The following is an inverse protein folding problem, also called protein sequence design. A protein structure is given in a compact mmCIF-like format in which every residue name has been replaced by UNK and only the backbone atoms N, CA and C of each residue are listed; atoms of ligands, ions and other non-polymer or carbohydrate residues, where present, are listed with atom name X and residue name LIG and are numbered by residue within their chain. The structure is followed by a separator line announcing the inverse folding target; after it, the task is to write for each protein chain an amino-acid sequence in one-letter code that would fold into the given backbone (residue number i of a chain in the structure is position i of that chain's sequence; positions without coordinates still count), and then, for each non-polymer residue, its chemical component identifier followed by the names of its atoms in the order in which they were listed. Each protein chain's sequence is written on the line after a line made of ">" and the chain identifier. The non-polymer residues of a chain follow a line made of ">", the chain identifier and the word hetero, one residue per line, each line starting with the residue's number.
data_IF_675160901350
#
_entry.id   IF_675160901350
#
_cell.length_a   1.000
_cell.length_b   1.000
_cell.length_c   1.000
_cell.angle_alpha   90.00
_cell.angle_beta   90.00
_cell.angle_gamma   90.00
#
_symmetry.space_group_name_H-M   'P 1'
#
loop_
_entity.id
_entity.type
_entity.pdbx_description
1 polymer ?
#
# COMPACT_ATOMS: atom_id res chain seq x y z
N UNK A 1 47.41 -16.57 -5.62
CA UNK A 1 46.34 -16.00 -5.01
C UNK A 1 44.86 -15.87 -6.71
N UNK A 2 44.56 -17.06 -6.62
CA UNK A 2 43.29 -16.37 -7.68
C UNK A 2 42.37 -15.85 -6.98
N UNK A 3 41.63 -14.43 -7.76
CA UNK A 3 40.89 -13.58 -8.17
C UNK A 3 39.30 -14.37 -7.99
N UNK A 4 39.02 -14.54 -7.03
CA UNK A 4 37.25 -15.11 -7.56
C UNK A 4 36.90 -13.87 -8.26
N UNK A 5 36.44 -14.37 -9.41
CA UNK A 5 35.42 -13.28 -10.20
C UNK A 5 34.30 -13.04 -9.96
N UNK A 6 34.04 -12.38 -9.71
CA UNK A 6 32.66 -12.01 -8.55
C UNK A 6 31.98 -12.39 -10.21
N UNK A 7 30.39 -12.66 -9.55
CA UNK A 7 29.80 -13.15 -10.57
C UNK A 7 28.76 -11.96 -10.69
N UNK A 8 28.35 -11.25 -11.47
CA UNK A 8 27.37 -10.33 -11.54
C UNK A 8 25.58 -10.73 -11.83
N UNK A 9 25.39 -10.67 -10.59
CA UNK A 9 23.92 -10.74 -11.05
C UNK A 9 23.16 -9.59 -11.23
N UNK A 10 22.09 -9.30 -12.37
CA UNK A 10 21.56 -8.36 -12.70
C UNK A 10 20.13 -8.60 -11.82
N UNK A 11 19.16 -7.64 -11.07
CA UNK A 11 17.75 -7.62 -11.03
C UNK A 11 16.96 -7.48 -11.77
N UNK A 12 15.39 -7.87 -11.65
CA UNK A 12 14.60 -7.79 -12.14
C UNK A 12 14.47 -6.03 -12.61
N UNK A 13 14.00 -5.90 -13.87
CA UNK A 13 13.87 -4.98 -14.45
C UNK A 13 12.95 -4.94 -15.92
N UNK A 14 11.84 -3.89 -15.71
CA UNK A 14 11.28 -3.43 -16.81
C UNK A 14 11.64 -2.91 -18.36
N UNK A 15 10.96 -3.99 -18.89
CA UNK A 15 11.96 -3.64 -20.60
C UNK A 15 10.99 -2.99 -21.18
N UNK A 16 9.86 -3.63 -21.63
CA UNK A 16 8.87 -2.83 -22.27
C UNK A 16 7.46 -3.40 -21.51
N UNK A 17 6.41 -1.85 -21.88
CA UNK A 17 5.34 -2.28 -21.12
C UNK A 17 4.52 -1.83 -22.08
N UNK A 18 3.10 -2.58 -22.18
CA UNK A 18 2.61 -2.42 -23.28
C UNK A 18 0.73 -2.54 -22.70
N UNK A 19 -0.14 -1.74 -23.36
CA UNK A 19 -1.65 -1.99 -22.83
C UNK A 19 -2.56 -2.88 -23.66
N UNK A 20 -2.35 -3.68 -23.26
CA UNK A 20 -3.41 -4.75 -24.34
C UNK A 20 -4.79 -4.62 -24.26
N UNK A 21 -5.46 -4.82 -25.51
CA UNK A 21 -6.86 -4.97 -25.55
C UNK A 21 -7.69 -5.58 -26.64
N UNK A 22 -8.45 -6.69 -25.63
CA UNK A 22 -8.60 -7.82 -26.99
C UNK A 22 -9.24 -7.47 -27.96
N UNK A 23 -9.79 -6.40 -28.10
CA UNK A 23 -11.13 -5.75 -29.09
C UNK A 23 -10.23 -5.45 -30.39
N UNK A 24 -9.49 -5.32 -30.48
CA UNK A 24 -8.26 -4.72 -31.68
C UNK A 24 -7.16 -5.16 -32.36
N UNK A 25 -7.16 -6.56 -32.33
CA UNK A 25 -6.25 -6.94 -33.17
C UNK A 25 -4.63 -7.29 -32.08
N UNK A 26 -3.92 -8.00 -33.40
CA UNK A 26 -3.46 -9.35 -33.03
C UNK A 26 -2.55 -9.70 -32.31
N UNK A 27 -2.01 -10.27 -31.24
CA UNK A 27 -0.93 -10.88 -30.09
C UNK A 27 0.77 -10.22 -29.95
N UNK A 28 0.32 -10.93 -28.72
CA UNK A 28 1.92 -10.05 -28.16
C UNK A 28 2.19 -9.07 -26.90
N UNK A 29 2.85 -9.62 -25.83
CA UNK A 29 2.91 -9.97 -24.95
C UNK A 29 4.19 -9.25 -24.30
N UNK A 30 3.76 -9.32 -22.86
CA UNK A 30 4.41 -8.36 -21.59
C UNK A 30 5.79 -9.20 -21.63
N UNK A 31 6.81 -8.21 -21.24
CA UNK A 31 8.51 -8.59 -21.19
C UNK A 31 9.02 -7.76 -19.98
N UNK A 32 8.96 -8.71 -19.23
CA UNK A 32 10.02 -8.24 -17.84
C UNK A 32 11.51 -8.84 -18.56
N UNK A 33 12.18 -8.29 -17.98
CA UNK A 33 13.47 -9.01 -17.83
C UNK A 33 13.76 -9.53 -16.64
N UNK A 34 14.00 -11.16 -17.00
CA UNK A 34 14.31 -12.17 -16.06
C UNK A 34 15.78 -11.64 -15.15
N UNK A 35 15.74 -11.78 -14.29
CA UNK A 35 17.50 -11.61 -13.36
C UNK A 35 17.85 -12.44 -14.37
N UNK A 36 19.61 -11.83 -14.17
CA UNK A 36 20.49 -12.85 -14.84
C UNK A 36 21.57 -12.18 -14.25
N UNK A 37 22.50 -13.75 -14.34
CA UNK A 37 23.80 -13.68 -14.08
C UNK A 37 24.52 -13.69 -15.05
N UNK A 38 25.82 -12.79 -15.01
CA UNK A 38 26.71 -13.05 -16.18
C UNK A 38 27.63 -14.20 -15.69
N UNK A 39 28.05 -15.25 -15.55
CA UNK A 39 28.97 -16.44 -15.58
C UNK A 39 30.34 -16.02 -16.74
N UNK A 40 31.31 -16.13 -15.98
CA UNK A 40 32.89 -16.41 -17.26
C UNK A 40 32.67 -17.45 -17.90
N UNK A 41 32.54 -17.56 -19.10
CA UNK A 41 32.62 -18.73 -19.85
C UNK A 41 34.46 -18.98 -19.97
N UNK A 42 34.14 -20.28 -20.34
CA UNK A 42 35.80 -21.12 -20.60
C UNK A 42 36.40 -20.32 -22.02
N UNK A 43 35.63 -19.77 -23.11
CA UNK A 43 36.13 -18.89 -24.42
C UNK A 43 36.32 -17.61 -23.81
N UNK A 44 35.99 -16.84 -22.46
CA UNK A 44 36.36 -15.98 -22.46
C UNK A 44 34.89 -14.68 -22.37
N UNK A 45 34.22 -14.98 -23.35
CA UNK A 45 33.00 -14.21 -23.08
C UNK A 45 32.03 -14.27 -22.14
N UNK A 46 31.52 -13.30 -21.79
CA UNK A 46 30.31 -13.50 -20.39
C UNK A 46 29.06 -14.18 -21.04
N UNK A 47 28.60 -15.24 -20.86
CA UNK A 47 27.28 -16.01 -20.39
C UNK A 47 26.47 -15.94 -19.83
N UNK A 48 25.52 -15.05 -20.09
CA UNK A 48 23.87 -14.07 -19.35
C UNK A 48 23.59 -15.94 -19.28
N UNK A 49 23.29 -16.23 -17.93
CA UNK A 49 21.78 -17.21 -17.47
C UNK A 49 20.43 -16.46 -16.96
N UNK A 50 19.77 -16.70 -17.58
CA UNK A 50 18.52 -16.22 -17.05
C UNK A 50 18.27 -17.16 -15.53
N UNK A 51 17.63 -16.34 -14.87
CA UNK A 51 17.45 -16.87 -13.76
C UNK A 51 15.78 -16.92 -13.27
N UNK A 52 15.04 -17.74 -14.55
CA UNK A 52 13.61 -18.04 -14.26
C UNK A 52 12.97 -18.09 -12.99
N UNK A 53 13.76 -18.95 -12.25
CA UNK A 53 13.35 -19.53 -11.00
C UNK A 53 13.14 -18.74 -9.99
N UNK A 54 13.71 -17.26 -10.39
CA UNK A 54 13.81 -16.22 -9.03
C UNK A 54 12.77 -15.27 -9.05
N UNK A 55 11.44 -15.71 -10.41
CA UNK A 55 10.68 -14.46 -10.62
C UNK A 55 9.10 -14.80 -10.27
N UNK A 56 8.79 -14.03 -9.58
CA UNK A 56 7.52 -14.16 -8.67
C UNK A 56 6.30 -13.81 -9.82
N UNK A 57 5.86 -14.65 -10.73
CA UNK A 57 5.23 -14.06 -11.76
C UNK A 57 3.78 -13.14 -11.64
N UNK A 58 3.05 -14.24 -10.47
CA UNK A 58 2.18 -13.92 -10.02
C UNK A 58 1.95 -12.30 -8.97
N UNK A 59 2.91 -12.14 -8.52
CA UNK A 59 3.68 -11.06 -8.00
C UNK A 59 3.77 -9.66 -9.36
N UNK A 60 4.76 -10.32 -10.02
CA UNK A 60 4.71 -9.12 -11.01
C UNK A 60 3.21 -8.85 -11.82
N UNK A 61 2.41 -9.53 -12.35
CA UNK A 61 1.20 -9.80 -12.69
C UNK A 61 0.80 -8.93 -11.84
N UNK A 62 0.58 -8.50 -11.03
CA UNK A 62 -0.59 -8.40 -9.15
C UNK A 62 0.10 -6.96 -9.73
N UNK A 63 1.32 -6.46 -9.86
CA UNK A 63 2.03 -5.30 -9.89
C UNK A 63 1.23 -4.60 -10.84
N UNK A 64 1.41 -5.17 -12.15
CA UNK A 64 0.78 -4.31 -13.55
C UNK A 64 -0.68 -3.78 -13.53
N UNK A 65 -0.96 -5.08 -12.90
CA UNK A 65 -2.87 -4.76 -12.72
C UNK A 65 -2.94 -3.59 -11.65
N UNK A 66 -2.19 -3.24 -10.44
CA UNK A 66 -2.17 -2.65 -9.61
C UNK A 66 -1.82 -0.94 -10.93
N UNK A 67 -0.96 -1.25 -11.72
CA UNK A 67 -0.54 -0.18 -12.44
C UNK A 67 -1.91 0.45 -13.24
N UNK A 68 -2.58 -0.26 -14.04
CA UNK A 68 -3.46 0.18 -14.45
C UNK A 68 -4.38 0.62 -12.93
N UNK A 69 -4.61 0.42 -12.45
CA UNK A 69 -5.37 0.64 -11.36
C UNK A 69 -5.41 2.02 -10.68
N UNK A 70 -3.77 2.43 -10.62
CA UNK A 70 -3.47 3.01 -10.12
C UNK A 70 -3.57 4.55 -11.42
N UNK A 71 -3.73 3.98 -12.68
CA UNK A 71 -4.37 5.01 -13.86
C UNK A 71 -5.51 4.92 -13.91
N UNK A 72 -6.26 4.39 -13.79
CA UNK A 72 -7.88 4.09 -13.62
C UNK A 72 -8.16 5.63 -12.35
N UNK A 73 -7.38 5.34 -11.48
CA UNK A 73 -7.59 6.42 -10.07
C UNK A 73 -7.62 7.84 -11.08
N UNK A 74 -6.60 8.28 -11.73
CA UNK A 74 -6.68 9.86 -12.43
C UNK A 74 -7.29 10.06 -13.61
N UNK A 75 -6.98 8.96 -14.41
CA UNK A 75 -7.87 9.22 -15.99
C UNK A 75 -8.98 8.33 -15.98
N UNK A 76 -9.23 7.78 -15.28
CA UNK A 76 -10.43 7.00 -15.37
C UNK A 76 -10.65 5.74 -16.47
N UNK A 77 -11.49 5.17 -17.21
CA UNK A 77 -11.26 3.78 -17.50
C UNK A 77 -10.65 4.19 -19.51
N UNK A 78 -10.32 3.19 -19.99
CA UNK A 78 -9.68 3.35 -21.29
C UNK A 78 -10.72 3.09 -22.41
N UNK A 79 -12.25 2.37 -21.80
CA UNK A 79 -13.21 2.67 -22.32
C UNK A 79 -13.84 4.18 -22.68
N UNK A 80 -13.97 4.48 -21.31
CA UNK A 80 -14.30 6.23 -21.01
C UNK A 80 -13.57 7.08 -21.82
N UNK A 81 -12.38 7.36 -21.93
CA UNK A 81 -11.15 8.02 -22.64
C UNK A 81 -11.18 7.91 -23.99
N UNK A 82 -11.56 6.32 -24.69
CA UNK A 82 -12.04 6.29 -26.29
C UNK A 82 -13.01 6.70 -26.37
N UNK A 83 -14.58 6.70 -26.13
CA UNK A 83 -15.24 7.21 -25.97
C UNK A 83 -15.08 9.23 -26.40
N UNK A 84 -14.42 9.47 -25.15
CA UNK A 84 -14.48 11.02 -25.03
C UNK A 84 -13.33 11.57 -26.39
N UNK A 85 -12.56 10.45 -27.02
CA UNK A 85 -11.36 11.05 -27.95
C UNK A 85 -10.77 10.46 -29.05
N UNK A 86 -11.39 9.13 -28.72
CA UNK A 86 -10.44 7.63 -29.69
C UNK A 86 -9.29 7.72 -29.43
N UNK A 87 -9.08 6.54 -29.97
CA UNK A 87 -7.52 6.01 -30.16
C UNK A 87 -6.20 7.08 -29.77
N UNK A 88 -6.08 7.79 -30.49
CA UNK A 88 -5.12 9.03 -29.98
C UNK A 88 -5.22 9.68 -29.18
N UNK A 89 -5.94 9.87 -28.57
CA UNK A 89 -6.32 10.46 -26.46
C UNK A 89 -6.11 9.97 -25.83
N UNK A 90 -6.60 8.34 -26.01
CA UNK A 90 -5.92 7.42 -25.14
C UNK A 90 -4.71 7.12 -25.35
N UNK A 91 -3.93 7.06 -26.44
CA UNK A 91 -2.89 6.47 -26.79
C UNK A 91 -1.70 8.04 -25.68
N UNK A 92 -2.36 9.18 -25.85
CA UNK A 92 -1.47 10.54 -25.75
C UNK A 92 -1.47 10.59 -23.79
N UNK A 93 -2.77 10.40 -23.14
CA UNK A 93 -2.79 9.67 -21.70
C UNK A 93 -2.42 8.49 -21.52
N UNK A 94 -1.81 7.48 -21.99
CA UNK A 94 -0.75 6.36 -21.66
C UNK A 94 0.20 6.58 -21.42
N UNK A 95 0.84 7.50 -22.94
CA UNK A 95 2.22 8.05 -22.61
C UNK A 95 2.44 8.38 -21.45
N UNK A 96 1.87 9.69 -21.44
CA UNK A 96 2.05 10.67 -20.32
C UNK A 96 1.53 10.07 -18.80
N UNK A 97 1.00 9.41 -19.10
CA UNK A 97 0.94 8.23 -17.48
C UNK A 97 1.84 7.84 -17.23
N UNK A 98 2.41 6.59 -18.06
CA UNK A 98 3.43 5.75 -17.66
C UNK A 98 4.38 5.72 -17.72
N UNK A 99 5.00 6.90 -18.51
CA UNK A 99 6.47 7.47 -18.69
C UNK A 99 7.11 7.90 -17.47
N UNK A 100 6.13 8.59 -16.67
CA UNK A 100 6.70 8.61 -15.57
C UNK A 100 6.49 7.87 -14.03
N UNK A 101 5.02 7.13 -14.31
CA UNK A 101 4.67 6.09 -13.23
C UNK A 101 5.76 4.60 -13.63
N UNK A 102 6.39 4.54 -14.30
CA UNK A 102 6.91 2.90 -14.80
C UNK A 102 8.33 3.54 -13.99
N UNK A 103 8.73 4.80 -13.73
CA UNK A 103 9.97 4.76 -13.76
C UNK A 103 10.20 4.85 -11.65
N UNK A 104 8.74 4.63 -11.10
CA UNK A 104 8.32 4.97 -9.16
C UNK A 104 8.22 3.88 -9.22
N UNK A 105 8.56 2.69 -10.04
CA UNK A 105 8.59 0.74 -9.87
C UNK A 105 9.55 0.18 -9.32
N UNK A 106 9.46 -0.36 -8.15
CA UNK A 106 10.52 -1.12 -7.79
C UNK A 106 10.56 -1.87 -7.79
N UNK A 107 10.71 -2.77 -9.18
CA UNK A 107 10.54 -4.12 -9.02
C UNK A 107 11.33 -5.17 -8.18
N UNK A 108 12.33 -4.88 -7.85
CA UNK A 108 13.44 -6.30 -7.42
C UNK A 108 12.96 -5.65 -6.00
N UNK A 109 11.80 -5.27 -5.41
CA UNK A 109 11.77 -4.86 -4.13
C UNK A 109 10.39 -5.49 -3.91
N UNK A 110 9.55 -5.93 -5.21
CA UNK A 110 8.14 -6.53 -4.96
C UNK A 110 8.23 -8.22 -4.21
N UNK A 111 7.29 -8.16 -3.67
CA UNK A 111 6.89 -9.29 -2.85
C UNK A 111 5.13 -9.52 -2.80
N UNK A 112 5.44 -10.74 -1.76
CA UNK A 112 3.44 -11.24 -1.64
C UNK A 112 2.92 -10.10 -1.06
N UNK A 113 3.30 -8.87 -0.44
CA UNK A 113 2.66 -8.37 -0.49
C UNK A 113 1.73 -7.10 -1.53
N UNK A 114 2.76 -7.31 -2.58
CA UNK A 114 1.83 -6.84 -3.88
C UNK A 114 1.16 -7.60 -4.41
N UNK A 115 0.83 -8.54 -3.95
CA UNK A 115 -0.28 -9.38 -4.30
C UNK A 115 -1.65 -9.03 -3.70
N UNK A 116 -1.72 -9.03 -2.53
CA UNK A 116 -2.14 -8.78 -1.47
C UNK A 116 -3.10 -7.09 -1.47
N UNK A 117 -1.58 -5.94 -1.68
CA UNK A 117 -2.13 -5.10 -1.86
C UNK A 117 -3.05 -4.28 -1.32
N UNK A 118 -2.69 -4.79 0.29
CA UNK A 118 -3.78 -4.61 1.22
C UNK A 118 -3.88 -3.34 2.34
N UNK A 119 -4.58 -3.21 3.20
CA UNK A 119 -4.65 -1.92 3.95
C UNK A 119 -4.36 -2.41 5.04
N UNK A 120 -3.67 -1.63 5.48
CA UNK A 120 -3.11 -1.22 7.40
C UNK A 120 -3.89 -0.56 8.38
N UNK A 121 -4.74 -1.33 8.95
CA UNK A 121 -6.27 -0.49 9.74
C UNK A 121 -5.18 -0.49 11.09
N UNK A 122 -5.84 0.83 11.75
CA UNK A 122 -5.40 1.37 13.14
C UNK A 122 -5.75 1.30 14.30
N UNK A 123 -5.47 0.31 15.08
CA UNK A 123 -6.27 -0.40 16.24
C UNK A 123 -6.49 1.00 17.01
N UNK A 124 -7.80 1.13 17.53
CA UNK A 124 -8.77 1.93 18.20
C UNK A 124 -9.28 1.25 19.56
N UNK A 125 -9.12 2.33 20.67
CA UNK A 125 -10.58 1.61 21.39
C UNK A 125 -11.94 2.39 21.02
N UNK A 126 -12.90 1.93 21.58
CA UNK A 126 -14.24 2.45 21.34
C UNK A 126 -14.75 3.78 21.65
N UNK A 127 -13.82 3.91 21.90
CA UNK A 127 -14.37 5.71 22.89
C UNK A 127 -13.48 6.35 21.61
N UNK A 128 -12.54 6.04 21.38
CA UNK A 128 -11.56 7.09 20.56
C UNK A 128 -11.70 6.91 19.13
N UNK A 129 -12.51 5.56 18.66
CA UNK A 129 -13.46 5.65 17.51
C UNK A 129 -14.66 6.56 17.04
N UNK A 130 -15.12 6.70 18.11
CA UNK A 130 -16.58 7.16 18.41
C UNK A 130 -16.23 8.72 18.07
N UNK A 131 -15.11 9.00 19.15
CA UNK A 131 -14.94 10.30 18.38
C UNK A 131 -14.50 10.76 17.37
N UNK A 132 -13.40 9.81 16.79
CA UNK A 132 -13.50 10.45 15.10
C UNK A 132 -14.92 10.16 14.38
N UNK A 133 -15.70 9.13 14.65
CA UNK A 133 -16.86 9.50 13.44
C UNK A 133 -17.45 10.25 14.25
N UNK A 134 -17.62 11.34 15.18
CA UNK A 134 -18.48 11.97 15.65
C UNK A 134 -18.18 13.41 14.71
N UNK A 135 -16.64 13.41 15.03
CA UNK A 135 -15.51 14.54 14.21
C UNK A 135 -16.18 14.72 12.20
N UNK A 136 -16.13 12.96 11.64
CA UNK A 136 -16.54 13.23 10.49
C UNK A 136 -17.87 13.84 10.24
N UNK A 137 -18.70 13.27 11.28
CA UNK A 137 -20.27 13.56 10.45
C UNK A 137 -20.31 14.84 11.03
N UNK A 138 -19.67 15.54 11.61
CA UNK A 138 -19.74 16.79 12.37
C UNK A 138 -19.20 17.63 10.78
N UNK A 139 -18.27 17.46 10.35
CA UNK A 139 -17.09 17.97 9.25
C UNK A 139 -18.44 17.65 7.83
N UNK A 140 -19.09 16.47 7.77
CA UNK A 140 -19.61 16.14 6.42
C UNK A 140 -20.89 16.87 6.62
N UNK A 141 -21.52 17.28 7.57
CA UNK A 141 -22.49 17.84 8.05
C UNK A 141 -22.06 19.37 7.77
N UNK A 142 -20.90 20.25 8.11
CA UNK A 142 -20.78 21.49 8.14
C UNK A 142 -20.23 22.18 6.36
N UNK A 143 -19.87 21.11 6.09
CA UNK A 143 -18.78 20.59 4.62
C UNK A 143 -19.76 20.44 3.91
N UNK A 144 -21.45 20.52 3.52
CA UNK A 144 -21.99 20.03 2.30
C UNK A 144 -21.63 19.88 0.99
N UNK A 145 -20.81 19.97 0.64
CA UNK A 145 -19.98 19.89 -0.73
C UNK A 145 -19.33 18.66 -0.65
N UNK A 146 -18.92 17.74 0.79
CA UNK A 146 -18.35 16.62 0.51
C UNK A 146 -19.58 15.68 0.68
N UNK A 147 -18.56 14.99 -0.61
CA UNK A 147 -19.47 13.60 0.13
C UNK A 147 -18.61 12.70 0.01
N UNK A 148 -17.64 12.14 0.18
CA UNK A 148 -16.41 10.90 1.18
C UNK A 148 -16.05 11.54 1.58
N UNK A 149 -15.56 11.27 2.77
CA UNK A 149 -14.23 11.11 3.80
C UNK A 149 -13.73 10.37 4.27
N UNK A 150 -12.03 10.48 4.20
CA UNK A 150 -11.18 8.90 4.74
C UNK A 150 -9.90 9.85 5.97
N UNK A 151 -10.32 9.14 7.08
CA UNK A 151 -9.54 9.30 8.08
C UNK A 151 -7.96 8.03 8.13
N UNK A 152 -6.94 8.59 8.29
CA UNK A 152 -6.01 7.90 8.52
C UNK A 152 -4.70 8.37 9.72
N UNK A 153 -4.08 7.43 10.53
CA UNK A 153 -3.26 8.07 11.89
C UNK A 153 -1.99 7.09 11.23
N UNK A 154 -1.19 7.77 11.32
CA UNK A 154 0.52 7.71 11.00
C UNK A 154 0.47 6.19 9.76
N UNK A 155 -0.17 6.76 8.64
CA UNK A 155 -0.33 5.93 7.45
C UNK A 155 -1.20 5.03 7.22
N UNK A 156 -2.01 4.51 8.69
CA UNK A 156 -2.49 3.38 8.93
C UNK A 156 -4.24 4.47 8.86
N UNK A 157 -5.20 3.27 8.15
CA UNK A 157 -6.61 4.02 7.73
C UNK A 157 -7.40 3.75 9.48
N UNK A 158 -8.45 4.66 9.49
CA UNK A 158 -9.59 4.41 10.25
C UNK A 158 -10.55 4.28 10.39
N UNK A 159 -10.39 5.14 8.88
CA UNK A 159 -12.21 5.26 8.41
C UNK A 159 -12.47 5.37 7.16
N UNK A 160 -12.99 5.00 6.14
CA UNK A 160 -13.46 5.49 4.86
C UNK A 160 -14.81 5.53 4.42
N UNK A 161 -15.38 6.80 4.00
CA UNK A 161 -16.35 6.45 3.04
C UNK A 161 -16.84 5.88 1.79
N UNK A 162 -15.49 5.68 1.22
CA UNK A 162 -15.53 4.67 0.04
C UNK A 162 -15.44 3.46 0.13
N UNK A 163 -15.96 3.09 -1.10
CA UNK A 163 -15.87 1.67 -1.01
C UNK A 163 -14.59 0.80 -0.87
N UNK A 164 -15.02 -0.59 -0.61
CA UNK A 164 -13.23 -0.88 -0.67
C UNK A 164 -12.13 -1.25 -1.76
N UNK A 165 -12.87 -1.15 -3.07
CA UNK A 165 -12.13 -1.47 -3.93
C UNK A 165 -11.10 -0.17 -4.52
N UNK A 166 -11.66 1.05 -4.22
CA UNK A 166 -11.89 2.40 -4.58
C UNK A 166 -10.77 2.88 -3.67
N UNK A 167 -11.09 2.31 -2.33
CA UNK A 167 -9.91 2.84 -1.14
C UNK A 167 -9.05 2.12 -1.33
N UNK A 168 -8.39 0.73 -1.65
CA UNK A 168 -7.36 0.39 -1.84
C UNK A 168 -6.53 0.97 -2.73
N UNK A 169 -7.17 1.19 -3.76
CA UNK A 169 -6.40 1.85 -4.56
C UNK A 169 -5.45 3.38 -4.67
N UNK A 170 -6.79 4.29 -3.69
CA UNK A 170 -6.20 5.69 -2.66
C UNK A 170 -5.14 5.43 -1.70
N UNK A 171 -5.40 4.13 -0.92
CA UNK A 171 -4.89 4.09 0.44
C UNK A 171 -3.27 3.90 -0.47
N UNK A 172 -2.67 2.85 -1.75
CA UNK A 172 -1.83 2.67 -1.78
C UNK A 172 -1.35 4.37 -2.85
N UNK A 173 -1.92 5.28 -3.40
CA UNK A 173 -1.84 6.21 -3.51
C UNK A 173 -1.10 7.14 -2.81
N UNK A 174 -2.05 7.58 -1.44
CA UNK A 174 -1.70 8.10 -0.30
C UNK A 174 -0.44 7.98 0.38
N UNK A 175 -0.17 6.57 0.35
CA UNK A 175 1.34 5.80 1.12
C UNK A 175 2.65 5.66 0.45
N UNK A 176 2.47 5.02 -0.77
CA UNK A 176 3.43 5.02 -1.58
C UNK A 176 3.72 6.41 -2.60
N UNK A 177 2.94 7.35 -2.63
CA UNK A 177 3.08 8.71 -3.61
C UNK A 177 3.00 10.51 -3.00
N UNK A 178 1.85 10.48 -2.19
CA UNK A 178 1.55 10.97 -1.92
C UNK A 178 2.33 11.90 -0.39
N UNK A 179 2.06 11.23 0.55
CA UNK A 179 2.67 11.06 1.50
C UNK A 179 4.26 11.38 1.70
N UNK A 180 5.03 10.20 1.48
CA UNK A 180 6.53 10.26 1.28
C UNK A 180 7.17 11.63 0.52
N UNK A 181 6.12 12.28 -0.37
CA UNK A 181 7.06 13.34 -0.92
C UNK A 181 6.39 14.58 0.10
N UNK A 182 6.13 14.41 1.08
CA UNK A 182 5.76 15.48 1.80
C UNK A 182 6.37 15.12 3.33
N UNK A 183 7.33 14.01 3.40
CA UNK A 183 8.08 13.34 4.64
C UNK A 183 9.49 13.81 4.47
N UNK A 184 10.28 13.70 2.93
CA UNK A 184 11.34 13.87 2.85
C UNK A 184 11.98 15.69 2.98
N UNK A 185 10.94 16.43 2.55
CA UNK A 185 11.57 17.92 2.96
C UNK A 185 11.61 18.23 4.36
N UNK A 186 10.82 17.45 5.26
CA UNK A 186 10.81 17.62 6.66
C UNK A 186 11.98 16.69 7.35
N UNK A 187 12.33 15.83 6.54
CA UNK A 187 13.36 15.56 7.15
C UNK A 187 15.21 15.70 6.76
N UNK A 188 14.91 16.16 5.75
CA UNK A 188 16.29 16.86 5.03
C UNK A 188 16.97 18.13 5.58
N UNK A 189 15.41 19.00 6.87
CA UNK A 189 15.70 20.62 7.55
C UNK A 189 16.17 21.13 6.29
N UNK A 190 16.19 20.92 5.19
CA UNK A 190 16.02 22.04 4.10
C UNK A 190 14.84 23.01 3.88
N UNK A 191 13.45 22.26 4.46
CA UNK A 191 12.36 22.58 4.73
C UNK A 191 12.10 22.34 6.38
N UNK A 192 12.84 22.39 7.67
CA UNK A 192 12.02 22.31 8.97
C UNK A 192 11.14 23.95 8.93
N UNK A 193 9.88 23.57 8.84
CA UNK A 193 8.71 24.44 9.06
C UNK A 193 8.64 25.21 10.60
N UNK A 194 10.11 24.90 11.36
CA UNK A 194 10.24 25.66 12.60
C UNK A 194 11.60 27.06 12.05
N UNK A 195 11.59 27.23 10.64
CA UNK A 195 12.21 28.17 10.28
C UNK A 195 11.75 29.30 8.51
N UNK A 196 11.24 28.17 8.08
CA UNK A 196 10.62 29.09 6.47
C UNK A 196 9.08 29.37 7.32
N UNK A 197 9.16 30.96 7.55
CA UNK A 197 8.20 31.65 7.64
C UNK A 197 6.48 31.00 8.28
N UNK A 198 6.05 30.88 9.43
CA UNK A 198 4.86 30.83 9.51
C UNK A 198 4.07 31.41 9.27
N UNK A 199 3.03 30.43 8.33
CA UNK A 199 2.02 31.42 7.34
C UNK A 199 0.95 31.78 8.60
N UNK A 200 0.74 32.52 9.48
CA UNK A 200 -0.21 33.06 10.17
C UNK A 200 -1.51 32.14 10.46
N UNK A 201 -1.21 30.91 11.36
CA UNK A 201 -2.55 30.58 12.27
C UNK A 201 -1.61 29.95 13.96
N UNK A 202 -1.51 30.81 14.86
CA UNK A 202 -0.90 30.26 15.98
C UNK A 202 -1.43 28.90 16.54
N UNK A 203 -2.54 28.41 16.45
CA UNK A 203 -3.47 27.86 16.81
C UNK A 203 -4.00 26.44 16.57
N UNK A 204 -3.25 25.81 15.16
CA UNK A 204 -2.97 24.90 14.84
C UNK A 204 -2.31 24.13 14.25
N UNK A 205 -1.70 22.87 14.11
CA UNK A 205 -0.77 22.12 13.10
C UNK A 205 -1.65 21.38 12.00
N UNK A 206 -2.73 22.12 11.58
CA UNK A 206 -3.15 21.67 10.10
C UNK A 206 -2.65 22.27 8.87
N UNK A 207 -2.52 21.66 8.08
CA UNK A 207 -2.40 22.04 6.68
C UNK A 207 -3.02 21.15 5.51
N UNK A 208 -2.58 21.85 4.26
CA UNK A 208 -2.97 21.29 2.97
C UNK A 208 -1.89 20.52 2.51
N UNK A 209 -2.15 18.93 1.94
CA UNK A 209 -1.17 18.43 1.02
C UNK A 209 -1.07 18.48 -0.25
N UNK A 210 -2.55 18.22 -0.39
CA UNK A 210 -3.00 18.65 -2.02
C UNK A 210 -4.12 20.22 -1.79
N UNK A 211 -3.88 21.07 -3.01
CA UNK A 211 -4.26 22.47 -3.02
C UNK A 211 -3.17 23.34 -2.06
N UNK A 212 -3.95 24.96 -2.34
CA UNK A 212 -2.95 25.76 -1.81
C UNK A 212 -1.75 25.46 -0.77
N UNK A 213 -0.78 25.53 -0.95
CA UNK A 213 0.44 25.63 0.26
C UNK A 213 0.25 26.84 0.84
N UNK A 214 -0.13 28.05 0.55
CA UNK A 214 -0.77 29.04 1.89
C UNK A 214 -1.99 29.54 1.48
N UNK A 215 -2.72 30.10 2.73
CA UNK A 215 -3.78 30.76 2.39
C UNK A 215 -4.13 31.89 2.69
N UNK A 216 -3.08 32.68 2.60
CA UNK A 216 -2.98 33.69 2.61
C UNK A 216 -2.45 34.53 1.58
N UNK A 217 -1.79 33.76 0.44
CA UNK A 217 -1.34 34.18 -1.26
C UNK A 217 -2.45 34.35 -2.11
N UNK A 218 -2.24 35.64 -2.41
CA UNK A 218 -3.94 35.80 -3.21
C UNK A 218 -3.58 35.11 -4.98
N UNK A 219 -1.90 34.88 -5.28
CA UNK A 219 -1.96 34.15 -6.50
C UNK A 219 -1.53 32.65 -6.11
N UNK A 220 -2.28 31.81 -4.95
CA UNK A 220 -2.25 30.54 -4.95
C UNK A 220 -2.66 29.77 -5.87
N UNK A 221 -2.39 28.86 -6.31
CA UNK A 221 -3.17 27.74 -6.97
C UNK A 221 -3.61 26.41 -6.28
N UNK A 222 -5.11 26.80 -6.05
CA UNK A 222 -6.20 26.06 -5.79
C UNK A 222 -5.88 24.64 -6.53
N UNK A 223 -4.60 23.72 -6.91
CA UNK A 223 -4.56 22.83 -7.43
C UNK A 223 -5.20 21.68 -6.48
N UNK A 224 -6.76 20.57 -7.01
CA UNK A 224 -6.84 19.34 -6.16
C UNK A 224 -6.06 18.40 -6.98
N UNK A 225 -6.03 17.32 -7.13
CA UNK A 225 -6.43 16.22 -8.14
C UNK A 225 -7.52 15.44 -8.02
N UNK A 226 -8.03 15.69 -9.41
CA UNK A 226 -9.23 14.97 -9.84
C UNK A 226 -8.59 13.75 -10.10
N UNK A 227 -9.73 12.99 -9.14
CA UNK A 227 -9.80 11.44 -9.29
C UNK A 227 -11.27 10.79 -10.08
N UNK A 228 -11.41 9.49 -9.92
CA UNK A 228 -12.02 8.89 -10.84
C UNK A 228 -12.54 7.65 -9.53
N UNK A 229 -13.54 7.35 -8.89
CA UNK A 229 -13.79 6.33 -8.15
C UNK A 229 -15.31 5.78 -9.08
N UNK A 230 -15.80 4.92 -8.35
CA UNK A 230 -17.24 3.80 -8.46
C UNK A 230 -17.20 3.64 -9.91
N UNK A 231 -16.20 3.20 -10.72
CA UNK A 231 -16.28 3.21 -12.11
C UNK A 231 -16.77 2.10 -12.96
N UNK A 232 -17.17 1.11 -12.22
CA UNK A 232 -17.93 0.32 -12.77
C UNK A 232 -19.69 0.48 -12.63
N UNK A 233 -19.94 1.58 -11.53
CA UNK A 233 -21.55 1.96 -11.24
C UNK A 233 -21.57 3.50 -11.63
N UNK A 234 -21.73 4.17 -11.21
CA UNK A 234 -22.08 6.07 -11.12
C UNK A 234 -21.12 6.62 -11.43
N UNK A 235 -19.62 6.09 -11.44
CA UNK A 235 -18.51 6.56 -12.29
C UNK A 235 -18.74 8.24 -12.19
N UNK A 236 -17.92 8.12 -10.74
CA UNK A 236 -17.71 9.75 -10.52
C UNK A 236 -16.26 9.90 -10.63
N UNK A 237 -16.36 11.50 -10.34
CA UNK A 237 -15.63 12.56 -10.95
C UNK A 237 -15.04 13.27 -9.73
N UNK A 238 -14.46 13.41 -9.08
CA UNK A 238 -13.99 14.03 -7.10
C UNK A 238 -12.78 14.99 -7.47
N UNK A 239 -12.68 15.46 -6.84
CA UNK A 239 -11.37 16.71 -6.26
C UNK A 239 -11.04 16.07 -4.74
N UNK A 240 -9.93 15.84 -4.65
CA UNK A 240 -9.06 15.37 -3.80
C UNK A 240 -8.35 15.82 -2.97
N UNK A 241 -8.97 16.38 -1.25
CA UNK A 241 -8.78 17.29 -0.50
C UNK A 241 -7.98 16.63 0.52
N UNK A 242 -6.75 16.59 0.65
CA UNK A 242 -5.86 16.00 1.89
C UNK A 242 -5.07 17.46 2.66
N UNK A 243 -5.87 16.97 4.09
CA UNK A 243 -5.88 17.79 4.79
C UNK A 243 -5.01 16.73 6.14
N UNK A 244 -3.36 17.61 6.70
CA UNK A 244 -2.81 16.59 7.74
C UNK A 244 -2.71 18.12 8.71
N UNK A 245 -2.77 17.04 10.14
CA UNK A 245 -2.72 17.64 10.80
C UNK A 245 -1.88 16.75 11.97
N UNK A 246 -0.54 17.04 12.20
CA UNK A 246 0.52 16.14 12.91
C UNK A 246 0.47 14.93 12.28
N UNK A 247 0.37 13.70 12.77
CA UNK A 247 0.06 12.13 12.59
C UNK A 247 -1.17 11.93 11.95
N UNK A 248 -1.90 12.71 11.90
CA UNK A 248 -3.61 12.34 11.65
C UNK A 248 -3.62 13.12 10.44
N UNK A 249 -4.29 12.18 9.09
CA UNK A 249 -4.44 12.91 7.36
C UNK A 249 -6.04 12.61 7.88
N UNK A 250 -6.57 13.48 7.03
CA UNK A 250 -7.93 13.48 6.74
C UNK A 250 -8.42 13.84 4.75
N UNK A 251 -9.00 13.19 4.14
CA UNK A 251 -9.01 13.18 2.70
C UNK A 251 -10.45 13.72 2.64
N UNK A 252 -10.86 14.56 2.54
CA UNK A 252 -12.06 15.12 2.13
C UNK A 252 -11.81 15.22 0.08
N UNK A 253 -13.30 14.27 -0.42
CA UNK A 253 -13.76 14.31 -1.54
C UNK A 253 -14.91 15.04 -1.79
N UNK A 254 -14.66 15.60 -3.00
CA UNK A 254 -15.72 17.20 -3.31
C UNK A 254 -15.79 16.26 -5.26
N UNK A 255 -17.37 16.43 -5.14
CA UNK A 255 -17.68 16.36 -6.89
C UNK A 255 -16.94 17.43 -7.60
N UNK A 256 -16.53 17.04 -9.11
CA UNK A 256 -15.33 17.38 -9.73
C UNK A 256 -16.30 18.61 -10.54
N UNK A 257 -17.34 18.96 -10.71
CA UNK A 257 -18.22 19.44 -11.09
C UNK A 257 -17.57 20.84 -10.50
N UNK A 258 -18.08 20.67 -8.59
CA UNK A 258 -17.72 22.18 -8.10
C UNK A 258 -16.51 22.45 -7.83
N UNK A 259 -15.66 23.58 -8.29
CA UNK A 259 -14.10 23.66 -7.95
C UNK A 259 -14.36 24.85 -6.85
N UNK A 260 -13.84 24.14 -5.38
CA UNK A 260 -13.39 24.39 -4.11
C UNK A 260 -12.79 25.85 -4.14
N UNK A 261 -13.62 26.66 -3.54
CA UNK A 261 -13.28 27.90 -3.62
C UNK A 261 -12.15 28.41 -2.45
N UNK A 262 -11.50 29.64 -2.39
CA UNK A 262 -10.71 30.34 -1.13
C UNK A 262 -11.33 29.93 -0.52
N UNK A 263 -12.48 30.80 -0.28
CA UNK A 263 -13.22 30.99 1.19
C UNK A 263 -13.53 29.01 1.57
N UNK A 264 -13.92 28.32 0.93
CA UNK A 264 -14.14 27.04 1.47
C UNK A 264 -12.98 26.66 1.82
N UNK A 265 -11.25 26.77 1.58
CA UNK A 265 -10.23 26.44 2.06
C UNK A 265 -10.27 26.86 3.42
N UNK A 266 -10.62 28.10 3.16
CA UNK A 266 -10.30 28.78 4.86
C UNK A 266 -11.01 28.41 6.10
N UNK A 267 -12.30 28.27 5.70
CA UNK A 267 -13.87 27.62 6.14
C UNK A 267 -13.10 26.38 7.07
N UNK A 268 -12.30 25.47 5.53
CA UNK A 268 -12.31 23.63 6.22
C UNK A 268 -10.64 23.79 7.35
N UNK A 269 -9.94 24.92 6.67
CA UNK A 269 -8.83 25.10 7.32
C UNK A 269 -9.21 25.33 9.37
N UNK A 270 -9.95 26.52 9.23
CA UNK A 270 -10.63 26.75 10.20
C UNK A 270 -11.49 25.68 11.40
N UNK A 271 -12.30 24.91 10.68
CA UNK A 271 -13.35 23.70 11.56
C UNK A 271 -12.31 22.59 11.71
N UNK A 272 -11.62 22.04 10.84
CA UNK A 272 -10.39 20.68 10.41
C UNK A 272 -9.23 21.33 11.53
N UNK A 273 -8.76 21.94 11.42
CA UNK A 273 -7.35 22.11 12.15
C UNK A 273 -7.58 22.24 13.18
N UNK A 274 -7.96 22.68 13.94
CA UNK A 274 -7.94 22.84 15.68
C UNK A 274 -8.56 21.38 16.46
N UNK A 275 -9.47 20.78 15.82
CA UNK A 275 -10.18 19.68 16.09
C UNK A 275 -9.28 18.40 15.50
N UNK A 276 -8.51 18.58 14.21
CA UNK A 276 -8.24 17.25 14.09
C UNK A 276 -6.81 17.50 14.92
N UNK A 277 -6.25 18.73 15.22
CA UNK A 277 -4.53 18.23 16.03
C UNK A 277 -4.57 18.25 17.46
N UNK A 278 -6.18 18.69 17.88
CA UNK A 278 -6.55 17.56 19.44
C UNK A 278 -6.99 16.21 19.29
N UNK A 279 -7.35 15.41 17.95
CA UNK A 279 -7.59 14.44 17.87
C UNK A 279 -6.47 13.71 17.81
N UNK A 280 -5.41 14.50 16.78
CA UNK A 280 -3.97 13.91 16.82
C UNK A 280 -3.14 13.53 18.07
N UNK A 281 -3.61 14.24 18.96
CA UNK A 281 -2.67 14.17 20.10
C UNK A 281 -3.12 13.40 21.18
N UNK A 282 -4.66 12.98 21.45
CA UNK A 282 -5.66 12.39 22.13
C UNK A 282 -5.27 10.60 21.39
N UNK A 283 -5.17 10.59 20.34
CA UNK A 283 -4.80 9.04 19.72
C UNK A 283 -3.30 8.54 20.16
N UNK A 284 -2.28 9.98 19.94
CA UNK A 284 -1.08 9.72 20.73
C UNK A 284 -0.95 8.91 22.11
N UNK A 285 -1.41 10.14 22.77
CA UNK A 285 -1.63 9.90 24.01
C UNK A 285 -1.90 8.22 24.41
N UNK A 286 -2.81 7.62 24.23
CA UNK A 286 -3.65 6.56 24.18
C UNK A 286 -2.87 5.54 23.61
N UNK A 287 -2.32 5.47 22.29
CA UNK A 287 -1.02 4.48 21.65
C UNK A 287 0.10 4.40 22.40
N UNK A 288 0.82 5.43 23.41
CA UNK A 288 1.70 5.23 23.58
C UNK A 288 1.33 4.83 25.10
N UNK A 289 0.73 4.78 25.79
CA UNK A 289 -0.14 4.54 27.14
C UNK A 289 -0.79 2.55 26.93
N UNK A 290 -0.94 2.34 26.04
CA UNK A 290 -1.19 1.56 25.24
C UNK A 290 0.40 0.22 25.20
N UNK A 291 0.82 1.01 24.74
CA UNK A 291 2.30 0.49 24.05
C UNK A 291 2.84 -0.01 25.43
N UNK A 292 3.04 0.83 26.28
CA UNK A 292 3.21 1.09 27.83
C UNK A 292 2.83 -0.41 28.90
N UNK A 293 1.57 -0.57 28.35
CA UNK A 293 1.12 -1.18 29.37
C UNK A 293 1.35 -2.72 28.98
N UNK A 294 1.67 -3.05 27.51
CA UNK A 294 1.99 -4.34 26.65
C UNK A 294 3.48 -4.51 27.00
N UNK A 295 4.07 -3.86 27.79
CA UNK A 295 5.65 -3.84 27.63
C UNK A 295 5.87 -4.25 26.80
N UNK A 296 7.51 -4.11 27.00
CA UNK A 296 8.57 -4.62 26.13
C UNK A 296 9.06 -5.45 25.10
N UNK A 297 7.96 -6.25 24.54
CA UNK A 297 7.66 -6.95 23.76
C UNK A 297 9.47 -7.35 23.33
N UNK A 298 10.60 -8.74 23.59
CA UNK A 298 11.52 -8.72 23.15
C UNK A 298 11.31 -9.23 21.64
N UNK A 299 11.76 -8.35 20.25
CA UNK A 299 11.83 -8.93 19.08
C UNK A 299 10.94 -10.21 18.69
N UNK A 300 9.88 -10.27 18.28
CA UNK A 300 9.21 -11.33 17.78
C UNK A 300 10.25 -12.56 17.21
N UNK A 301 10.26 -13.74 17.84
CA UNK A 301 11.44 -15.20 17.09
C UNK A 301 11.00 -15.32 15.66
N UNK A 302 9.46 -14.93 15.78
CA UNK A 302 8.76 -14.87 14.06
C UNK A 302 8.16 -13.69 13.20
N UNK A 303 8.41 -14.31 11.96
CA UNK A 303 8.13 -13.26 11.08
C UNK A 303 6.93 -13.66 10.43
N UNK A 304 5.72 -12.66 9.99
CA UNK A 304 4.55 -13.04 9.57
C UNK A 304 3.82 -12.05 8.39
N UNK A 305 3.15 -12.74 7.60
CA UNK A 305 2.35 -12.04 6.91
C UNK A 305 0.89 -12.72 7.35
N UNK A 306 0.07 -11.40 7.49
CA UNK A 306 -1.62 -11.42 7.24
C UNK A 306 -2.08 -10.76 6.73
N UNK A 307 -3.15 -11.35 6.00
CA UNK A 307 -4.13 -10.82 5.02
C UNK A 307 -5.30 -11.14 5.07
N UNK A 308 -6.15 -10.40 5.11
CA UNK A 308 -8.51 -10.35 5.18
C UNK A 308 -8.80 -9.77 3.87
N UNK A 309 -9.05 -11.28 3.38
CA UNK A 309 -9.71 -10.87 1.48
C UNK A 309 -11.31 -10.15 1.86
N UNK A 310 -11.78 -10.05 3.15
CA UNK A 310 -13.33 -9.73 3.40
C UNK A 310 -13.04 -7.85 3.45
N UNK A 311 -12.06 -7.69 3.99
CA UNK A 311 -11.94 -6.09 4.89
C UNK A 311 -10.76 -5.40 3.97
N UNK A 312 -9.51 -6.44 3.32
CA UNK A 312 -8.33 -5.74 2.65
C UNK A 312 -7.20 -5.74 3.74
N UNK A 313 -7.68 -6.13 5.41
CA UNK A 313 -7.00 -6.15 6.37
C UNK A 313 -5.36 -6.91 6.32
N UNK A 314 -3.95 -5.68 5.86
CA UNK A 314 -2.62 -6.21 5.86
C UNK A 314 -2.06 -6.10 7.20
N UNK A 315 -1.19 -7.33 7.89
CA UNK A 315 -0.47 -6.79 8.78
C UNK A 315 0.83 -7.69 8.20
N UNK A 316 2.17 -7.30 8.67
CA UNK A 316 3.25 -7.67 8.72
C UNK A 316 4.51 -7.69 9.27
N UNK A 317 5.09 -8.14 9.34
CA UNK A 317 6.34 -7.71 9.88
C UNK A 317 7.63 -8.41 9.59
N UNK A 318 7.74 -8.42 8.19
CA UNK A 318 8.80 -9.15 6.95
C UNK A 318 9.50 -7.60 6.53
N UNK A 319 8.94 -6.65 6.88
CA UNK A 319 9.68 -5.46 6.20
C UNK A 319 10.14 -4.52 7.01
N UNK A 320 11.63 -4.32 7.21
CA UNK A 320 12.13 -3.58 8.40
C UNK A 320 11.91 -1.65 8.47
N UNK A 321 11.93 -1.59 6.84
CA UNK A 321 11.62 -0.20 6.28
C UNK A 321 11.23 -0.67 4.79
N UNK A 322 9.57 0.05 4.50
CA UNK A 322 8.84 -0.15 3.98
C UNK A 322 8.84 1.55 3.48
N UNK A 323 9.54 2.31 2.67
CA UNK A 323 9.58 3.52 1.67
C UNK A 323 9.24 3.17 -0.02
N UNK A 324 8.62 4.18 -0.31
CA UNK A 324 8.27 4.03 -1.59
C UNK A 324 9.49 3.45 -2.70
N UNK A 325 11.13 4.12 -2.44
CA UNK A 325 12.07 3.87 -3.05
C UNK A 325 12.53 2.46 -2.60
N UNK A 326 12.04 1.72 -1.63
CA UNK A 326 13.29 0.83 -1.10
C UNK A 326 12.19 0.04 0.29
N UNK A 327 12.09 -1.11 -0.03
CA UNK A 327 11.20 -1.89 0.51
C UNK A 327 12.56 -3.28 1.28
N UNK A 328 13.28 -3.06 2.24
CA UNK A 328 13.74 -3.58 3.12
C UNK A 328 13.10 -5.08 3.60
N UNK A 329 13.44 -5.82 2.93
CA UNK A 329 12.52 -7.12 3.28
C UNK A 329 13.88 -7.39 4.58
N UNK A 330 13.46 -7.93 5.52
CA UNK A 330 14.27 -9.22 6.76
C UNK A 330 14.37 -10.41 5.77
N UNK A 331 13.03 -11.13 5.71
CA UNK A 331 12.99 -11.99 4.97
C UNK A 331 14.42 -12.42 3.73
N UNK A 332 15.01 -13.68 3.83
CA UNK A 332 15.53 -13.96 2.67
C UNK A 332 15.05 -14.26 1.34
N UNK A 333 15.22 -14.19 0.32
CA UNK A 333 14.44 -14.32 -1.26
C UNK A 333 14.24 -16.16 -1.42
N UNK A 334 15.15 -17.18 -1.24
CA UNK A 334 14.72 -18.74 -0.71
C UNK A 334 13.13 -18.65 0.01
N UNK A 335 13.24 -18.08 1.09
CA UNK A 335 11.76 -18.12 2.08
C UNK A 335 11.14 -17.45 1.02
N UNK A 336 11.45 -16.48 0.85
CA UNK A 336 10.14 -15.24 0.57
C UNK A 336 9.18 -16.09 -0.84
N UNK A 337 10.18 -16.96 -1.85
CA UNK A 337 9.62 -17.64 -3.20
C UNK A 337 8.66 -18.75 -2.15
N UNK A 338 9.46 -19.48 -1.16
CA UNK A 338 8.45 -20.50 -0.43
C UNK A 338 7.00 -20.00 0.09
N UNK A 339 6.80 -18.64 0.31
CA UNK A 339 5.75 -17.98 0.57
C UNK A 339 5.04 -18.01 -0.72
N UNK A 340 5.27 -17.28 -1.65
CA UNK A 340 4.90 -17.57 -3.01
C UNK A 340 3.97 -18.16 -3.59
N UNK A 341 5.20 -19.89 -2.85
CA UNK A 341 4.50 -20.87 -3.84
C UNK A 341 3.55 -21.45 -3.06
N UNK A 342 3.15 -21.36 -1.81
CA UNK A 342 2.15 -21.43 -1.22
C UNK A 342 1.23 -20.91 -1.35
N UNK A 343 1.26 -19.52 -1.27
CA UNK A 343 0.26 -18.65 -1.88
C UNK A 343 -0.63 -19.02 -3.01
N UNK A 344 0.39 -19.45 -4.24
CA UNK A 344 0.19 -19.99 -5.09
C UNK A 344 -0.78 -20.78 -5.18
N UNK A 345 -0.66 -22.02 -4.32
CA UNK A 345 -1.09 -23.39 -4.10
C UNK A 345 -2.54 -23.27 -3.41
N UNK A 346 -2.49 -22.32 -2.41
CA UNK A 346 -4.07 -21.39 -1.85
C UNK A 346 -4.69 -20.97 -2.79
N UNK A 347 -4.45 -20.06 -4.04
CA UNK A 347 -5.08 -19.89 -5.14
C UNK A 347 -5.70 -20.50 -5.99
N UNK A 348 -5.04 -22.12 -5.98
CA UNK A 348 -4.84 -22.74 -7.04
C UNK A 348 -6.15 -23.53 -6.67
N UNK A 349 -6.19 -23.68 -5.44
CA UNK A 349 -7.27 -24.66 -4.58
C UNK A 349 -8.57 -23.49 -5.03
N UNK A 350 -8.40 -22.60 -4.65
CA UNK A 350 -9.65 -21.49 -4.62
C UNK A 350 -10.67 -21.87 -5.74
N UNK A 351 -9.87 -21.96 -7.02
CA UNK A 351 -10.23 -21.98 -8.31
C UNK A 351 -10.51 -23.74 -8.28
N UNK A 352 -10.50 -24.44 -7.78
CA UNK A 352 -10.94 -25.98 -8.23
C UNK A 352 -11.83 -26.80 -7.44
N UNK A 353 -11.80 -25.95 -5.77
CA UNK A 353 -12.79 -26.59 -4.87
C UNK A 353 -13.82 -25.66 -5.20
N UNK A 354 -15.05 -26.60 -5.49
CA UNK A 354 -16.60 -26.00 -4.97
C UNK A 354 -16.87 -25.91 -3.75
N UNK A 355 -16.35 -25.94 -2.74
CA UNK A 355 -16.23 -25.41 -1.48
C UNK A 355 -15.11 -24.31 -0.85
N UNK A 356 -15.91 -23.27 -0.69
CA UNK A 356 -15.02 -21.76 -0.36
C UNK A 356 -14.76 -21.96 1.05
N UNK A 357 -15.21 -23.07 1.44
CA UNK A 357 -14.74 -22.57 3.37
C UNK A 357 -13.82 -23.84 3.67
N UNK A 358 -12.78 -24.97 2.82
CA UNK A 358 -12.07 -25.66 3.32
C UNK A 358 -10.96 -25.34 3.90
N UNK A 359 -10.24 -24.85 5.28
CA UNK A 359 -9.26 -24.50 5.75
C UNK A 359 -8.44 -25.45 5.65
N UNK A 360 -6.91 -24.58 4.60
CA UNK A 360 -5.78 -24.98 4.04
C UNK A 360 -5.04 -24.71 5.11
N UNK A 361 -3.85 -25.78 5.35
CA UNK A 361 -2.56 -25.47 6.12
C UNK A 361 -1.26 -26.27 5.59
N UNK A 362 -0.50 -25.32 5.32
CA UNK A 362 1.02 -25.70 4.39
C UNK A 362 2.31 -25.51 5.50
N UNK A 363 2.44 -26.66 5.73
CA UNK A 363 4.05 -26.35 6.40
C UNK A 363 4.94 -26.85 6.09
N UNK A 364 6.36 -26.36 5.99
CA UNK A 364 7.61 -26.42 5.27
C UNK A 364 8.64 -26.50 5.65
N UNK A 365 9.20 -27.49 6.00
CA UNK A 365 10.71 -27.21 6.67
C UNK A 365 11.89 -27.32 5.63
N UNK A 366 12.58 -25.23 5.43
CA UNK A 366 13.21 -25.47 4.59
C UNK A 366 14.57 -25.94 5.21
N UNK A 367 15.68 -25.94 3.72
CA UNK A 367 17.02 -26.23 4.19
C UNK A 367 17.32 -25.51 4.93
N UNK A 368 17.31 -24.51 4.97
CA UNK A 368 17.63 -23.29 5.90
C UNK A 368 17.58 -23.41 7.75
N UNK A 369 17.47 -24.63 7.91
CA UNK A 369 16.90 -24.80 9.39
C UNK A 369 15.45 -23.59 9.74
N UNK A 370 15.11 -23.67 8.63
CA UNK A 370 13.32 -22.36 9.08
C UNK A 370 12.26 -22.95 8.73
N UNK A 371 11.40 -22.99 9.18
CA UNK A 371 9.69 -23.42 8.80
C UNK A 371 8.96 -22.51 8.69
N UNK A 372 8.30 -22.62 7.56
CA UNK A 372 7.42 -21.67 6.85
C UNK A 372 6.18 -22.58 6.97
N UNK A 373 5.23 -21.46 7.53
CA UNK A 373 3.77 -22.09 7.82
C UNK A 373 2.38 -21.31 7.03
N UNK A 374 1.93 -21.89 6.13
CA UNK A 374 0.67 -21.26 5.22
C UNK A 374 -0.36 -21.96 6.18
N UNK A 375 -1.29 -20.75 6.42
CA UNK A 375 -2.89 -21.11 7.06
C UNK A 375 -3.24 -20.44 6.45
N UNK A 376 -5.09 -20.55 5.22
CA UNK A 376 -5.87 -20.32 4.71
C UNK A 376 -7.50 -20.40 5.86
N UNK A 377 -7.99 -20.23 5.77
CA UNK A 377 -9.33 -20.03 6.95
C UNK A 377 -10.05 -18.73 6.57
N UNK A 378 -11.64 -18.88 6.50
CA UNK A 378 -12.29 -18.18 6.39
C UNK A 378 -12.11 -16.73 5.49
N UNK A 379 -11.64 -17.00 4.54
CA UNK A 379 -11.06 -15.51 3.76
C UNK A 379 -9.79 -14.98 4.38
N UNK A 380 -9.28 -15.82 5.49
CA UNK A 380 -7.58 -14.98 5.55
C UNK A 380 -6.95 -16.20 5.47
N UNK A 381 -6.08 -15.25 5.10
CA UNK A 381 -4.50 -15.81 4.80
C UNK A 381 -3.74 -15.57 5.90
N UNK A 382 -2.19 -16.42 6.46
CA UNK A 382 -1.63 -16.31 7.54
C UNK A 382 -0.23 -16.87 7.33
N UNK A 383 0.71 -16.43 7.02
CA UNK A 383 1.81 -16.95 6.71
C UNK A 383 3.18 -16.79 7.81
N UNK A 384 3.62 -17.33 8.20
CA UNK A 384 4.61 -17.32 9.54
C UNK A 384 5.98 -18.06 9.19
N UNK A 385 7.03 -17.56 8.90
CA UNK A 385 8.17 -17.95 9.64
C UNK A 385 9.09 -17.61 10.43
N UNK A 386 9.66 -19.28 10.78
CA UNK A 386 10.08 -19.47 12.41
C UNK A 386 11.65 -19.56 12.30
N UNK A 387 12.32 -18.93 12.97
CA UNK A 387 13.95 -19.70 12.83
C UNK A 387 14.30 -20.57 14.41
N UNK A 388 13.83 -22.13 14.10
CA UNK A 388 13.91 -23.25 15.16
C UNK A 388 14.19 -24.30 14.69
N UNK A 389 15.78 -24.58 14.84
CA UNK A 389 16.25 -25.61 13.69
C UNK A 389 16.35 -26.72 14.21
N UNK A 390 15.84 -26.58 15.92
CA UNK A 390 15.78 -28.09 16.34
C UNK A 390 14.37 -28.77 16.74
N UNK A 391 13.69 -27.45 16.04
CA UNK A 391 12.08 -27.73 16.78
C UNK A 391 11.52 -29.06 16.12
N UNK A 392 10.56 -29.73 16.31
CA UNK A 392 9.99 -30.40 15.34
C UNK A 392 8.46 -30.42 15.27
N UNK A 393 7.51 -30.77 14.17
CA UNK A 393 6.29 -30.42 13.67
C UNK A 393 5.24 -30.08 14.42
N UNK A 394 5.41 -30.53 15.84
CA UNK A 394 4.88 -30.25 17.10
C UNK A 394 4.69 -29.03 17.88
N UNK A 395 5.82 -28.76 17.93
CA UNK A 395 6.75 -27.71 18.31
C UNK A 395 6.18 -26.26 17.81
N UNK A 396 6.69 -26.44 16.43
CA UNK A 396 6.21 -25.14 15.08
C UNK A 396 4.45 -25.19 14.92
N UNK A 397 3.89 -25.84 15.49
CA UNK A 397 2.14 -26.01 15.76
C UNK A 397 1.42 -24.91 16.45
N UNK A 398 2.60 -25.14 17.81
CA UNK A 398 1.96 -25.03 19.22
C UNK A 398 2.45 -23.48 19.23
N UNK A 399 2.97 -22.76 18.71
CA UNK A 399 4.29 -22.19 18.56
C UNK A 399 3.32 -21.13 17.57
N UNK A 400 2.57 -21.51 16.96
CA UNK A 400 1.70 -20.60 15.64
C UNK A 400 0.20 -20.66 16.47
N UNK A 401 -0.23 -21.56 17.09
CA UNK A 401 -1.58 -21.69 18.36
C UNK A 401 -1.07 -20.16 18.84
N UNK A 402 -0.02 -20.17 19.29
CA UNK A 402 0.64 -19.25 20.95
C UNK A 402 0.72 -17.35 19.97
N UNK A 403 0.43 -17.83 18.71
CA UNK A 403 0.88 -16.44 18.25
C UNK A 403 -0.26 -16.16 17.35
N UNK A 404 -1.02 -17.11 17.36
CA UNK A 404 -2.72 -16.44 16.90
C UNK A 404 -3.47 -16.35 17.65
N UNK A 405 -3.22 -16.93 19.02
CA UNK A 405 -4.05 -16.33 20.06
C UNK A 405 -3.36 -14.93 21.01
N UNK A 406 -2.29 -14.66 20.63
CA UNK A 406 -1.75 -13.49 20.89
C UNK A 406 -2.15 -11.99 20.18
N UNK A 407 -1.58 -12.44 18.80
CA UNK A 407 -1.76 -11.09 18.14
C UNK A 407 -2.89 -11.18 16.85
N UNK A 408 -3.66 -12.33 17.14
CA UNK A 408 -5.22 -12.34 16.31
C UNK A 408 -6.15 -13.07 17.14
N UNK A 409 -6.35 -12.91 18.59
CA UNK A 409 -7.30 -13.77 19.38
C UNK A 409 -8.77 -13.57 18.87
N UNK A 410 -8.78 -12.11 18.48
CA UNK A 410 -10.65 -11.06 17.57
C UNK A 410 -10.10 -11.25 16.24
N UNK A 411 -9.65 -12.49 15.73
CA UNK A 411 -9.46 -12.43 14.04
C UNK A 411 -9.46 -13.67 13.99
N UNK A 412 -8.36 -14.79 14.14
CA UNK A 412 -8.74 -15.89 13.96
C UNK A 412 -9.49 -17.22 14.72
N UNK A 413 -10.04 -17.20 14.46
CA UNK A 413 -11.22 -18.57 15.53
C UNK A 413 -10.44 -19.49 14.62
N UNK A 414 -9.80 -20.66 15.54
CA UNK A 414 -8.87 -22.01 15.67
C UNK A 414 -9.93 -22.58 16.41
N UNK A 415 -11.18 -23.37 16.54
CA UNK A 415 -11.56 -24.12 16.63
C UNK A 415 -10.34 -25.37 17.73
#
# INVERSE_FOLDING_TARGET
>A
MATATQEKQSAPSLLRFFVYNPKFGPREGEVVQNPTIEKPSKDGRPVIEYQEEELLDKVYSSVLQQCYRMYKLFNGTFVKTMENGGVAVLKERLEKFFHRYLQTLHLQSCDLLDIFGGISFFPLDKMTYLKIQSFINRMEESLSIVKYTTFLYNDQLIWSGLEQDDMRILYKYLTTSLFPRHIEPELAGRDSPIRAEMPGNLQHYGRFLTGPLTLNDPEAKFRFPKIFVNTEDTYEELHLIVYKAMSAVVCFMIEASVQPSPDFCRKLDCLVGPQLTVLASDICEQYNINRRISGSEKEPQFKFIYFNHMNLAEKSTIHLRKTPSISLTSVPPDLMKILGDINSDFTRWFSTSESVDEDEEIIVKAMSDYWIVGKKADQRELYVILNQKNANLIEVNEEVKKLCATQFSNIFFLD
#
